data_IF_611053809226
#
_entry.id   IF_611053809226
#
_cell.length_a   1.000
_cell.length_b   1.000
_cell.length_c   1.000
_cell.angle_alpha   90.00
_cell.angle_beta   90.00
_cell.angle_gamma   90.00
#
_symmetry.space_group_name_H-M   'P 1'
#
loop_
_entity.id
_entity.type
_entity.pdbx_description
1 polymer ?
#
# COMPACT_ATOMS: atom_id res chain seq x y z
N UNK A 1 24.01 22.41 2.33
CA UNK A 1 22.62 22.30 2.33
C UNK A 1 21.85 21.54 3.17
N UNK A 2 21.42 21.68 4.09
CA UNK A 2 20.23 20.42 4.73
C UNK A 2 19.21 20.32 4.21
N UNK A 3 18.97 19.08 3.90
CA UNK A 3 17.75 18.15 4.09
C UNK A 3 17.16 18.25 5.16
N UNK A 4 15.48 18.62 4.89
CA UNK A 4 14.52 18.57 5.98
C UNK A 4 13.46 17.29 5.62
N UNK A 5 12.89 17.40 6.30
CA UNK A 5 11.66 16.46 6.21
C UNK A 5 12.06 15.34 6.83
N UNK A 6 11.54 14.25 5.11
CA UNK A 6 11.19 13.28 5.32
C UNK A 6 13.16 12.51 5.02
N UNK A 7 13.69 13.20 4.13
CA UNK A 7 14.81 13.14 4.08
C UNK A 7 16.25 13.13 5.18
N UNK A 8 15.76 14.07 5.73
CA UNK A 8 16.16 14.54 7.51
C UNK A 8 15.77 13.10 8.76
N UNK A 9 14.48 13.07 8.46
CA UNK A 9 14.43 11.76 9.42
C UNK A 9 15.19 10.76 9.12
N UNK A 10 15.15 10.34 7.76
CA UNK A 10 15.78 9.14 7.65
C UNK A 10 17.05 9.03 7.56
N UNK A 11 17.73 10.15 7.51
CA UNK A 11 19.43 10.21 7.83
C UNK A 11 19.70 10.22 9.53
N UNK A 12 19.04 10.86 9.96
CA UNK A 12 19.56 11.50 11.57
C UNK A 12 18.58 10.31 12.61
N UNK A 13 17.43 9.55 12.15
CA UNK A 13 17.07 8.64 12.83
C UNK A 13 17.54 6.85 12.48
N UNK A 14 18.96 6.93 11.54
CA UNK A 14 18.88 5.55 10.98
C UNK A 14 17.86 4.80 10.43
N UNK A 15 16.53 4.86 9.46
CA UNK A 15 15.65 4.20 9.09
C UNK A 15 15.82 3.68 7.79
N UNK A 16 15.24 2.14 8.04
CA UNK A 16 15.48 1.26 7.22
C UNK A 16 14.27 1.12 5.87
N UNK A 17 14.27 2.19 5.48
CA UNK A 17 13.37 3.14 3.90
C UNK A 17 13.73 3.28 2.97
N UNK A 18 13.01 3.30 2.22
CA UNK A 18 13.67 3.79 0.78
C UNK A 18 13.77 5.07 0.77
N UNK A 19 14.13 6.06 0.30
CA UNK A 19 14.32 7.25 0.11
C UNK A 19 13.59 8.45 -0.40
N UNK A 20 12.51 9.53 0.19
CA UNK A 20 11.89 9.68 -0.49
C UNK A 20 12.33 10.07 -1.95
N UNK A 21 10.91 9.89 -2.97
CA UNK A 21 11.03 10.01 -4.75
C UNK A 21 11.84 11.41 -4.54
N UNK A 22 11.43 12.91 -4.04
CA UNK A 22 11.80 13.52 -3.93
C UNK A 22 12.14 14.58 -2.88
N UNK A 23 13.44 14.05 -2.40
CA UNK A 23 13.76 15.19 -0.72
C UNK A 23 13.69 16.12 -0.87
N UNK A 24 13.11 17.21 0.23
CA UNK A 24 13.33 18.06 0.59
C UNK A 24 14.01 18.88 0.92
N UNK A 25 14.62 20.16 0.68
CA UNK A 25 15.97 20.83 0.49
C UNK A 25 16.01 22.04 0.44
N UNK A 26 16.60 22.81 2.04
CA UNK A 26 16.70 23.68 2.13
C UNK A 26 17.46 24.62 0.46
N UNK A 27 16.60 25.67 -0.36
CA UNK A 27 17.21 26.38 -1.22
C UNK A 27 16.76 27.63 -1.04
N UNK A 28 18.02 28.65 -1.89
CA UNK A 28 17.43 30.01 -2.12
C UNK A 28 16.80 30.26 -2.81
N UNK A 29 15.51 29.80 -2.38
CA UNK A 29 14.19 30.27 -3.21
C UNK A 29 12.82 31.20 -2.40
N UNK A 30 12.36 31.65 -2.61
CA UNK A 30 10.56 32.51 -2.39
C UNK A 30 9.42 31.55 -1.60
N UNK A 31 9.07 30.86 -2.15
CA UNK A 31 8.58 29.25 -1.85
C UNK A 31 8.74 28.41 -2.34
N UNK A 32 7.91 27.49 -1.59
CA UNK A 32 8.00 25.71 -1.91
C UNK A 32 7.89 25.63 -3.62
N UNK A 33 8.65 25.02 -4.21
CA UNK A 33 9.06 24.94 -5.63
C UNK A 33 9.64 23.05 -6.04
N UNK A 34 8.57 22.70 -6.33
CA UNK A 34 8.80 21.17 -7.16
C UNK A 34 10.15 21.65 -7.61
N UNK A 35 11.10 20.29 -7.57
CA UNK A 35 11.92 20.38 -8.61
C UNK A 35 12.35 18.86 -9.11
N UNK A 36 12.54 18.63 -10.67
CA UNK A 36 13.24 17.08 -10.87
C UNK A 36 14.30 16.66 -10.19
N UNK A 37 14.10 16.00 -8.95
CA UNK A 37 14.65 14.83 -8.23
C UNK A 37 14.53 15.52 -6.65
N UNK A 38 14.36 16.56 -6.48
CA UNK A 38 13.90 17.31 -5.27
C UNK A 38 13.01 18.49 -5.19
N UNK A 39 12.50 18.63 -4.17
CA UNK A 39 11.85 19.65 -3.13
C UNK A 39 12.04 21.06 -2.96
N UNK A 40 12.59 22.03 -3.57
CA UNK A 40 12.89 22.99 -3.26
C UNK A 40 12.58 23.71 -1.92
N UNK A 41 12.83 23.94 -0.71
CA UNK A 41 12.81 24.36 0.28
C UNK A 41 13.05 26.07 1.20
N UNK A 42 12.35 27.46 0.97
CA UNK A 42 12.81 28.31 1.62
C UNK A 42 13.17 27.98 3.14
N UNK A 43 14.41 28.67 3.67
CA UNK A 43 14.64 28.96 4.76
C UNK A 43 13.54 29.04 5.88
N UNK A 44 12.51 30.20 5.48
CA UNK A 44 11.61 30.60 6.49
C UNK A 44 10.64 29.87 6.84
N UNK A 45 10.55 28.42 5.46
CA UNK A 45 9.59 27.35 5.70
C UNK A 45 10.12 26.27 6.31
N UNK A 46 11.45 26.08 6.55
CA UNK A 46 11.76 24.76 6.80
C UNK A 46 11.65 24.84 8.81
N UNK A 47 11.77 23.63 8.78
CA UNK A 47 12.36 22.97 10.47
C UNK A 47 12.97 24.50 10.76
N UNK A 48 13.14 24.79 12.40
CA UNK A 48 13.83 25.80 13.01
C UNK A 48 14.69 24.63 13.95
N UNK A 49 14.17 23.33 14.13
CA UNK A 49 15.66 22.97 14.67
C UNK A 49 15.83 21.54 14.05
N UNK A 50 16.35 20.43 14.76
CA UNK A 50 16.72 18.98 14.42
C UNK A 50 15.47 18.13 15.34
N UNK A 51 14.36 18.61 15.86
CA UNK A 51 13.35 17.71 16.59
C UNK A 51 12.37 17.02 15.62
N UNK A 52 12.52 15.80 15.78
CA UNK A 52 11.81 14.95 14.76
C UNK A 52 10.63 15.63 14.61
N UNK A 53 10.05 15.65 15.69
CA UNK A 53 8.44 16.36 15.40
C UNK A 53 8.53 16.97 14.37
N UNK A 54 9.21 18.88 14.51
CA UNK A 54 9.06 20.16 13.22
C UNK A 54 9.14 19.18 12.27
N UNK A 55 10.04 18.05 11.79
CA UNK A 55 10.35 17.17 10.59
C UNK A 55 9.67 16.77 10.58
N UNK A 56 8.75 16.29 11.19
CA UNK A 56 7.48 15.01 11.28
C UNK A 56 6.24 15.84 9.98
N UNK A 57 5.85 17.11 11.16
CA UNK A 57 4.92 18.20 10.81
C UNK A 57 5.12 18.79 9.32
N UNK A 58 6.07 18.93 9.07
CA UNK A 58 6.77 19.97 7.86
C UNK A 58 6.73 19.09 7.14
N UNK A 59 7.19 17.06 6.88
CA UNK A 59 6.37 16.80 5.70
C UNK A 59 5.35 16.15 5.34
N UNK A 60 4.31 16.04 6.39
CA UNK A 60 3.51 15.91 5.96
C UNK A 60 2.47 17.04 5.84
N UNK A 61 3.05 18.42 5.51
CA UNK A 61 2.49 19.34 4.90
C UNK A 61 3.17 19.34 3.18
N UNK A 62 3.97 19.35 3.57
CA UNK A 62 4.81 20.15 2.48
C UNK A 62 4.81 18.83 1.35
N UNK A 63 5.67 17.68 1.64
CA UNK A 63 5.86 16.04 1.36
C UNK A 63 4.72 15.50 0.92
N UNK A 64 3.88 15.38 1.65
CA UNK A 64 2.62 14.56 1.65
C UNK A 64 2.76 12.96 2.70
N UNK A 65 1.92 12.25 2.62
CA UNK A 65 1.74 11.19 3.11
C UNK A 65 2.82 10.15 2.82
N UNK A 66 4.00 10.07 3.51
CA UNK A 66 5.01 8.87 3.31
C UNK A 66 4.56 7.70 4.35
N UNK A 67 3.95 6.46 4.17
CA UNK A 67 3.72 5.81 5.60
C UNK A 67 5.15 5.10 5.90
N UNK A 68 5.61 4.48 4.69
CA UNK A 68 6.59 4.02 5.21
C UNK A 68 8.05 4.31 6.16
N UNK A 69 8.03 5.95 5.47
CA UNK A 69 9.52 6.76 6.71
C UNK A 69 8.31 7.05 8.26
N UNK A 70 7.29 7.04 8.04
CA UNK A 70 5.93 7.61 9.22
C UNK A 70 6.15 6.32 10.18
N UNK A 71 5.65 5.30 9.38
CA UNK A 71 6.31 3.75 10.28
C UNK A 71 7.13 3.45 10.83
N UNK A 72 8.33 3.71 10.79
CA UNK A 72 9.50 3.77 11.60
C UNK A 72 9.98 5.06 12.04
N UNK A 73 9.55 6.13 11.70
CA UNK A 73 9.91 7.23 12.45
C UNK A 73 8.91 8.07 13.65
N UNK A 74 7.98 7.68 13.36
CA UNK A 74 7.01 7.60 14.98
C UNK A 74 7.10 6.87 15.96
N UNK A 75 7.60 5.55 16.15
CA UNK A 75 7.79 5.21 17.08
C UNK A 75 8.83 5.33 17.88
N UNK A 76 9.90 6.12 17.12
CA UNK A 76 11.40 6.71 17.87
C UNK A 76 10.75 7.76 18.51
N UNK A 77 9.57 8.50 18.54
CA UNK A 77 9.15 9.75 18.95
C UNK A 77 8.61 9.49 20.26
N UNK A 78 9.25 10.53 21.38
CA UNK A 78 8.51 10.81 22.70
C UNK A 78 7.41 10.50 22.88
N UNK A 79 6.32 9.75 23.63
CA UNK A 79 4.77 10.40 23.74
C UNK A 79 4.54 11.77 24.18
N UNK A 80 5.24 11.71 25.13
CA UNK A 80 5.16 13.39 25.81
C UNK A 80 5.21 14.85 24.77
N UNK A 81 6.52 14.25 24.02
CA UNK A 81 6.14 15.71 23.22
C UNK A 81 5.68 15.43 22.10
N UNK A 82 4.46 14.84 21.28
CA UNK A 82 3.73 14.55 20.97
C UNK A 82 2.52 15.09 21.29
N UNK A 83 2.46 14.78 22.58
CA UNK A 83 1.05 15.64 23.29
C UNK A 83 1.37 17.16 23.65
N UNK A 84 2.43 17.69 23.73
CA UNK A 84 3.13 18.88 24.25
C UNK A 84 2.46 19.48 23.03
N UNK A 85 3.00 19.26 21.59
CA UNK A 85 2.66 19.75 20.58
C UNK A 85 1.12 19.99 20.41
N UNK A 86 0.78 18.65 20.76
CA UNK A 86 -0.91 18.64 20.38
C UNK A 86 -1.29 20.09 21.32
N UNK A 87 -0.96 19.96 23.02
CA UNK A 87 -1.75 21.29 23.40
C UNK A 87 -1.16 22.44 22.94
N UNK A 88 -0.13 22.85 22.38
CA UNK A 88 0.33 23.95 21.50
C UNK A 88 -0.63 24.15 20.16
N UNK A 89 -0.83 22.76 19.34
CA UNK A 89 -1.47 23.10 18.02
C UNK A 89 -2.91 22.85 18.36
N UNK A 90 -3.77 22.47 19.31
CA UNK A 90 -4.99 21.73 19.27
C UNK A 90 -5.73 21.56 17.77
N UNK A 91 -5.57 22.31 17.39
CA UNK A 91 -6.63 22.43 15.84
C UNK A 91 -5.81 22.23 14.95
N UNK A 92 -4.56 21.80 14.46
CA UNK A 92 -3.18 21.64 13.86
C UNK A 92 -3.39 20.04 12.98
N UNK A 93 -3.91 20.11 12.16
CA UNK A 93 -4.28 18.77 11.47
C UNK A 93 -3.06 17.99 11.33
N UNK A 94 -1.96 18.52 11.01
CA UNK A 94 -0.52 17.12 11.09
C UNK A 94 -0.45 16.71 12.08
N UNK A 95 -0.35 17.46 13.42
CA UNK A 95 -0.13 17.30 14.98
C UNK A 95 -1.19 15.90 15.31
N UNK A 96 -2.46 16.37 14.91
CA UNK A 96 -3.72 15.04 15.12
C UNK A 96 -3.33 14.09 14.41
N UNK A 97 -2.69 14.20 12.46
CA UNK A 97 -2.51 12.83 12.02
C UNK A 97 -1.32 12.16 12.60
N UNK A 98 -0.18 12.98 13.02
CA UNK A 98 0.71 12.66 13.54
C UNK A 98 0.78 11.69 14.80
N UNK A 99 -0.11 12.30 15.99
CA UNK A 99 -1.17 11.09 16.80
C UNK A 99 -1.65 10.33 16.98
N UNK A 100 -2.74 10.43 15.45
CA UNK A 100 -3.08 9.20 14.93
C UNK A 100 -2.20 7.88 14.58
N UNK A 101 -1.71 8.30 14.01
CA UNK A 101 -0.50 7.24 13.54
C UNK A 101 0.57 6.98 14.65
N UNK A 102 0.95 7.45 15.26
CA UNK A 102 1.41 7.13 16.67
C UNK A 102 1.01 5.97 17.17
N UNK A 103 -0.11 6.30 17.59
CA UNK A 103 -1.10 5.17 17.82
C UNK A 103 -0.97 3.88 17.17
N UNK A 104 -1.43 3.75 16.02
CA UNK A 104 -1.29 2.98 14.57
C UNK A 104 -0.38 1.99 14.57
N UNK A 105 1.09 2.26 14.82
CA UNK A 105 2.16 2.05 14.23
C UNK A 105 2.81 1.90 15.75
N UNK A 106 2.77 2.13 16.68
CA UNK A 106 2.75 1.33 17.96
C UNK A 106 2.09 0.86 18.77
N UNK A 107 1.17 0.68 18.63
CA UNK A 107 -0.55 -0.24 19.12
C UNK A 107 -0.82 0.19 20.49
N UNK A 108 0.08 1.36 20.61
CA UNK A 108 -0.09 2.09 22.38
C UNK A 108 -1.43 3.24 22.38
N UNK A 109 -1.64 3.80 23.17
CA UNK A 109 -2.74 4.83 23.30
C UNK A 109 -1.68 5.80 23.88
N UNK A 110 -1.77 7.02 23.21
CA UNK A 110 -1.15 8.29 24.23
C UNK A 110 -2.84 8.42 25.13
N UNK A 111 -2.37 8.50 26.74
CA UNK A 111 -3.37 9.11 27.77
C UNK A 111 -2.99 10.74 27.84
N UNK A 112 -4.34 11.63 28.22
CA UNK A 112 -4.27 12.69 28.74
C UNK A 112 -4.08 13.70 27.37
N UNK A 113 -5.37 13.21 26.74
CA UNK A 113 -5.15 13.82 25.78
C UNK A 113 -5.78 15.35 25.80
N UNK A 114 -5.42 16.43 25.17
CA UNK A 114 -6.03 17.85 24.86
C UNK A 114 -7.35 17.60 24.38
N UNK A 115 -7.74 18.87 24.61
CA UNK A 115 -9.24 18.99 24.10
C UNK A 115 -9.02 19.50 22.60
N UNK A 116 -9.00 18.49 21.55
CA UNK A 116 -8.75 18.15 20.30
C UNK A 116 -9.97 19.48 19.60
N UNK A 117 -9.59 20.32 18.76
CA UNK A 117 -10.57 21.09 18.02
C UNK A 117 -10.19 21.05 16.60
N UNK A 118 -11.32 21.60 15.97
CA UNK A 118 -11.60 21.85 14.32
C UNK A 118 -12.27 21.08 13.83
N UNK A 119 -12.56 21.26 12.51
CA UNK A 119 -13.02 19.73 11.84
C UNK A 119 -12.86 18.72 12.15
N UNK A 120 -12.86 17.34 11.63
CA UNK A 120 -12.33 16.26 11.08
C UNK A 120 -11.22 16.40 9.51
N UNK A 121 -9.71 16.25 9.74
CA UNK A 121 -9.33 15.95 9.11
C UNK A 121 -8.70 14.60 8.40
N UNK A 122 -8.75 14.42 6.82
CA UNK A 122 -8.45 13.19 6.30
C UNK A 122 -7.17 13.08 6.21
N UNK A 123 -6.34 11.48 6.20
CA UNK A 123 -5.48 11.77 6.50
C UNK A 123 -4.82 11.89 4.66
N UNK A 124 -5.45 11.22 3.87
CA UNK A 124 -4.22 11.12 2.82
C UNK A 124 -5.59 12.56 2.08
N UNK A 125 -5.02 13.41 1.16
CA UNK A 125 -5.89 14.25 0.83
C UNK A 125 -6.43 13.81 -0.90
N UNK A 126 -7.39 14.04 -1.09
CA UNK A 126 -7.76 13.05 -2.34
C UNK A 126 -7.94 13.59 -3.27
N UNK A 127 -7.25 14.94 -3.22
CA UNK A 127 -6.33 15.65 -4.55
C UNK A 127 -5.43 15.05 -5.27
N UNK A 128 -4.32 14.47 -4.25
CA UNK A 128 -3.17 14.48 -3.95
C UNK A 128 -3.22 12.43 -4.09
N UNK A 129 -4.31 11.59 -3.50
CA UNK A 129 -3.76 10.28 -3.45
C UNK A 129 -5.03 9.84 -3.51
N UNK A 130 -5.24 8.20 -4.55
CA UNK A 130 -6.26 7.88 -4.31
C UNK A 130 -7.12 7.40 -3.07
N UNK A 131 -7.96 7.61 -2.54
CA UNK A 131 -8.37 6.83 -1.52
C UNK A 131 -10.10 6.14 -1.55
N UNK A 132 -9.77 5.76 -0.21
CA UNK A 132 -10.93 4.52 0.11
C UNK A 132 -12.22 4.96 1.16
N UNK A 133 -13.25 4.81 1.31
CA UNK A 133 -14.06 5.34 2.51
C UNK A 133 -13.68 5.88 3.61
N UNK A 134 -13.63 6.80 4.00
CA UNK A 134 -12.90 7.12 5.60
C UNK A 134 -13.56 6.50 6.39
N UNK A 135 -12.77 6.44 7.24
CA UNK A 135 -12.65 5.76 9.00
C UNK A 135 -12.19 6.71 9.76
N UNK A 136 -13.59 7.46 10.65
CA UNK A 136 -13.24 7.97 11.36
C UNK A 136 -12.66 7.22 12.80
N UNK A 137 -11.53 8.26 13.41
CA UNK A 137 -11.19 8.27 14.65
C UNK A 137 -11.72 9.32 15.43
N UNK A 138 -12.54 9.71 16.47
CA UNK A 138 -13.12 10.98 17.14
C UNK A 138 -12.16 11.48 18.15
N UNK A 139 -10.92 10.80 18.34
CA UNK A 139 -10.05 11.18 19.63
C UNK A 139 -9.43 12.15 19.17
N UNK A 140 -8.74 12.27 17.54
CA UNK A 140 -8.02 12.60 17.02
C UNK A 140 -8.86 13.68 15.72
N UNK A 141 -9.86 13.34 15.78
CA UNK A 141 -10.59 13.98 14.88
C UNK A 141 -9.70 13.81 13.37
N UNK A 142 -9.49 12.77 13.14
CA UNK A 142 -8.45 12.25 12.18
C UNK A 142 -9.77 11.33 11.21
N UNK A 143 -9.56 11.46 9.85
CA UNK A 143 -9.96 10.15 9.14
C UNK A 143 -9.23 9.58 8.87
N UNK A 144 -9.49 8.10 8.70
CA UNK A 144 -8.41 7.30 7.90
C UNK A 144 -9.26 7.02 6.54
N UNK A 145 -9.12 7.60 4.96
CA UNK A 145 -9.21 7.13 4.12
C UNK A 145 -8.27 6.63 3.06
N UNK A 146 -7.61 5.90 3.72
CA UNK A 146 -6.12 5.03 3.21
C UNK A 146 -7.58 3.82 2.49
N UNK A 147 -6.66 3.36 1.52
CA UNK A 147 -6.95 1.81 0.83
C UNK A 147 -6.67 0.58 1.67
N UNK A 148 -7.76 -0.08 2.28
CA UNK A 148 -7.09 -0.95 3.40
C UNK A 148 -7.49 -1.03 4.55
N UNK A 149 -6.01 -1.21 5.44
CA UNK A 149 -6.01 -0.71 6.51
C UNK A 149 -4.35 -0.07 7.35
N UNK A 150 -4.32 0.46 8.20
CA UNK A 150 -3.26 1.13 8.53
C UNK A 150 -1.99 0.31 8.30
N UNK A 151 -2.09 -0.97 8.72
CA UNK A 151 -0.77 -2.19 8.69
C UNK A 151 -0.95 -2.57 6.59
N UNK A 152 -1.99 -1.88 6.45
CA UNK A 152 -1.76 -2.92 4.61
C UNK A 152 -2.55 -1.37 4.27
N UNK A 153 -1.62 -0.62 4.00
CA UNK A 153 -2.10 0.59 2.92
C UNK A 153 -1.67 0.46 1.60
N UNK A 154 -1.72 0.33 0.49
CA UNK A 154 -1.04 0.89 -0.76
C UNK A 154 -0.97 2.35 -1.16
N UNK A 155 -0.33 2.86 -0.71
CA UNK A 155 -0.40 4.35 -0.79
C UNK A 155 -0.61 4.90 -2.43
N UNK A 156 -1.26 4.97 -2.96
CA UNK A 156 -1.59 5.86 -4.30
C UNK A 156 -1.24 7.13 -4.79
N UNK A 157 -0.46 8.21 -5.20
CA UNK A 157 -0.59 9.21 -5.42
C UNK A 157 -1.37 9.11 -7.16
N UNK A 158 -1.89 10.46 -7.52
CA UNK A 158 -2.57 10.96 -8.18
C UNK A 158 -1.65 11.51 -9.43
N UNK A 159 -1.38 10.59 -10.66
CA UNK A 159 -0.14 11.38 -11.65
C UNK A 159 -1.45 11.31 -12.76
N UNK A 160 -1.17 12.39 -13.90
CA UNK A 160 -1.74 12.44 -14.73
C UNK A 160 -2.10 11.41 -15.71
N UNK A 161 -0.70 10.22 -15.55
CA UNK A 161 -1.21 8.82 -16.08
C UNK A 161 -2.39 8.18 -15.52
N UNK A 162 -2.25 8.29 -13.76
CA UNK A 162 -3.60 7.57 -13.23
C UNK A 162 -4.60 7.73 -13.68
N UNK A 163 -4.92 9.49 -13.20
CA UNK A 163 -6.04 10.06 -13.52
C UNK A 163 -6.10 10.03 -15.07
N UNK A 164 -5.58 9.57 -15.93
CA UNK A 164 -6.24 9.03 -17.48
C UNK A 164 -6.66 7.58 -17.37
N UNK A 165 -6.02 6.62 -16.83
CA UNK A 165 -6.04 5.52 -16.66
C UNK A 165 -7.69 5.51 -16.31
N UNK A 166 -7.95 6.08 -14.72
CA UNK A 166 -9.09 6.02 -14.34
C UNK A 166 -10.10 6.51 -15.02
N UNK A 167 -10.44 7.62 -16.01
CA UNK A 167 -11.36 8.48 -16.15
C UNK A 167 -11.28 6.92 -17.75
N UNK A 168 -10.39 6.13 -17.90
CA UNK A 168 -10.65 5.80 -19.68
C UNK A 168 -11.72 5.11 -19.08
N UNK A 169 -11.91 4.24 -17.66
CA UNK A 169 -12.77 3.39 -17.20
C UNK A 169 -12.60 1.95 -17.50
N UNK A 170 -11.83 1.35 -18.05
CA UNK A 170 -12.14 -0.21 -18.68
C UNK A 170 -12.94 -0.70 -17.92
N UNK A 171 -13.05 -1.06 -16.65
CA UNK A 171 -14.05 -1.80 -16.10
C UNK A 171 -15.41 -1.80 -16.93
N UNK A 172 -15.94 -0.70 -16.84
CA UNK A 172 -17.42 0.25 -17.02
C UNK A 172 -17.74 0.15 -18.95
N UNK A 173 -16.39 0.64 -19.67
CA UNK A 173 -16.02 -0.18 -21.05
C UNK A 173 -16.54 -1.43 -21.41
N UNK A 174 -15.50 -1.91 -20.13
CA UNK A 174 -15.50 -3.96 -20.79
C UNK A 174 -17.12 -4.29 -20.50
N UNK A 175 -17.72 -3.93 -19.09
CA UNK A 175 -18.53 -4.36 -19.03
C UNK A 175 -19.92 -3.83 -20.30
N UNK A 176 -19.90 -2.71 -20.58
CA UNK A 176 -20.42 -2.36 -21.61
C UNK A 176 -20.80 -3.04 -22.62
N UNK A 177 -19.48 -3.02 -23.19
CA UNK A 177 -19.39 -4.49 -24.51
C UNK A 177 -19.75 -5.57 -23.93
N UNK A 178 -19.59 -6.06 -23.17
CA UNK A 178 -19.91 -7.36 -22.63
C UNK A 178 -21.53 -7.28 -22.87
N UNK A 179 -22.10 -6.33 -22.18
CA UNK A 179 -23.23 -6.12 -22.19
C UNK A 179 -24.33 -5.98 -23.37
N UNK A 180 -23.74 -5.81 -24.61
CA UNK A 180 -23.47 -5.18 -26.15
C UNK A 180 -23.42 -6.90 -26.66
N UNK A 181 -22.99 -7.66 -26.26
CA UNK A 181 -22.76 -8.80 -26.60
C UNK A 181 -23.94 -9.99 -26.53
N UNK A 182 -24.75 -10.54 -27.13
CA UNK A 182 -25.24 -12.02 -26.71
C UNK A 182 -24.82 -12.55 -26.19
N UNK A 183 -25.60 -13.37 -25.25
CA UNK A 183 -25.13 -14.59 -24.30
C UNK A 183 -24.41 -15.40 -24.80
N UNK A 184 -24.76 -15.94 -26.13
CA UNK A 184 -24.13 -17.06 -26.31
C UNK A 184 -22.26 -16.57 -27.05
N UNK A 185 -22.39 -15.19 -27.78
CA UNK A 185 -20.80 -14.62 -28.10
C UNK A 185 -20.01 -14.56 -26.85
N UNK A 186 -20.97 -14.22 -25.78
CA UNK A 186 -19.71 -13.79 -24.62
C UNK A 186 -19.37 -14.99 -23.77
N UNK A 187 -20.61 -15.94 -23.77
CA UNK A 187 -19.96 -17.51 -23.28
C UNK A 187 -18.75 -17.67 -24.29
N UNK A 188 -18.73 -17.99 -25.48
CA UNK A 188 -17.39 -17.97 -26.24
C UNK A 188 -16.32 -17.70 -26.33
N UNK A 189 -16.52 -15.96 -26.59
CA UNK A 189 -15.12 -15.55 -26.20
C UNK A 189 -14.43 -15.16 -24.71
N UNK A 190 -15.26 -15.82 -23.56
CA UNK A 190 -14.77 -16.00 -22.54
C UNK A 190 -14.04 -17.52 -22.37
N UNK A 191 -14.92 -18.28 -23.16
CA UNK A 191 -14.13 -19.60 -23.16
C UNK A 191 -12.69 -19.59 -23.85
N UNK A 192 -12.51 -18.88 -24.79
CA UNK A 192 -11.30 -18.51 -25.56
C UNK A 192 -10.13 -17.72 -25.16
N UNK A 193 -10.88 -16.81 -24.16
CA UNK A 193 -9.86 -15.87 -23.21
C UNK A 193 -9.56 -17.32 -22.12
N UNK A 194 -10.54 -17.82 -21.44
CA UNK A 194 -9.95 -18.52 -20.48
C UNK A 194 -9.04 -19.71 -20.98
N UNK A 195 -9.05 -20.09 -22.21
CA UNK A 195 -8.43 -20.99 -22.79
C UNK A 195 -7.18 -20.51 -22.78
N UNK A 196 -7.25 -19.52 -23.34
CA UNK A 196 -5.80 -18.81 -23.99
C UNK A 196 -5.17 -18.76 -22.33
N UNK A 197 -5.55 -17.93 -21.50
CA UNK A 197 -5.29 -17.59 -19.91
C UNK A 197 -4.54 -18.81 -19.64
N UNK A 198 -4.98 -19.88 -19.90
CA UNK A 198 -4.55 -21.07 -19.23
C UNK A 198 -3.20 -21.53 -20.04
N UNK A 199 -3.51 -21.35 -21.31
CA UNK A 199 -2.29 -21.81 -21.97
C UNK A 199 -1.03 -20.84 -21.67
N UNK A 200 -1.10 -19.53 -21.28
CA UNK A 200 0.12 -18.27 -21.38
C UNK A 200 0.44 -18.93 -19.76
N UNK A 201 -0.59 -18.66 -19.03
CA UNK A 201 -0.18 -19.23 -17.42
C UNK A 201 0.64 -20.35 -17.03
N UNK A 202 0.89 -21.84 -17.66
CA UNK A 202 1.29 -22.66 -17.83
C UNK A 202 2.77 -22.49 -18.64
N UNK A 203 2.43 -21.86 -19.69
CA UNK A 203 3.80 -21.18 -20.48
C UNK A 203 5.03 -20.53 -19.79
N UNK A 204 4.34 -19.38 -18.82
CA UNK A 204 5.22 -18.72 -17.67
C UNK A 204 6.06 -19.76 -17.00
N UNK A 205 5.24 -20.91 -16.63
CA UNK A 205 6.00 -22.25 -15.79
C UNK A 205 7.16 -23.42 -16.76
N UNK A 206 6.81 -22.61 -17.78
CA UNK A 206 7.13 -23.72 -18.90
C UNK A 206 6.81 -25.11 -18.94
N UNK A 207 5.47 -25.66 -18.48
CA UNK A 207 4.45 -26.55 -18.46
C UNK A 207 3.73 -26.47 -19.67
N UNK A 208 3.60 -28.03 -20.41
CA UNK A 208 2.26 -28.07 -21.25
C UNK A 208 1.31 -28.49 -20.48
N UNK A 209 0.07 -28.26 -20.18
CA UNK A 209 -0.74 -28.61 -19.39
C UNK A 209 -1.60 -29.73 -20.28
N UNK A 210 -1.86 -30.56 -18.92
CA UNK A 210 -2.53 -31.73 -19.63
C UNK A 210 -4.35 -31.11 -19.91
N UNK A 211 -5.06 -31.63 -21.32
CA UNK A 211 -6.36 -31.56 -21.18
C UNK A 211 -7.16 -31.49 -19.82
N UNK A 212 -7.04 -32.12 -18.71
CA UNK A 212 -7.92 -31.95 -17.83
C UNK A 212 -7.79 -31.35 -16.61
N UNK A 213 -6.25 -30.59 -16.80
CA UNK A 213 -5.59 -29.54 -16.16
C UNK A 213 -6.06 -28.24 -16.62
N UNK A 214 -6.02 -27.86 -18.12
CA UNK A 214 -7.07 -26.86 -18.37
C UNK A 214 -8.43 -26.64 -18.23
N UNK A 215 -9.55 -27.84 -18.57
CA UNK A 215 -10.60 -27.42 -18.34
C UNK A 215 -10.73 -27.76 -16.67
N UNK A 216 -10.38 -28.24 -15.80
CA UNK A 216 -10.26 -27.59 -14.50
C UNK A 216 -9.85 -26.24 -13.66
N UNK A 217 -9.00 -25.62 -14.57
CA UNK A 217 -8.79 -24.09 -14.22
C UNK A 217 -9.75 -23.23 -15.16
N UNK A 218 -10.06 -23.60 -16.08
CA UNK A 218 -11.39 -23.26 -16.80
C UNK A 218 -12.74 -23.31 -16.02
N UNK A 219 -13.34 -24.45 -15.42
CA UNK A 219 -14.21 -24.16 -14.44
C UNK A 219 -13.74 -23.18 -13.26
N UNK A 220 -12.68 -23.12 -12.53
CA UNK A 220 -12.28 -22.46 -11.86
C UNK A 220 -12.02 -21.08 -12.28
N UNK A 221 -12.08 -20.72 -13.06
CA UNK A 221 -12.36 -19.15 -13.44
C UNK A 221 -13.79 -18.73 -13.71
N UNK A 222 -14.68 -19.80 -14.15
CA UNK A 222 -16.29 -19.61 -13.93
C UNK A 222 -16.54 -19.46 -12.44
N UNK A 223 -15.93 -19.76 -11.70
CA UNK A 223 -16.60 -19.45 -9.90
C UNK A 223 -16.18 -18.05 -9.47
N UNK A 224 -15.08 -17.52 -9.91
CA UNK A 224 -14.38 -16.44 -9.58
C UNK A 224 -15.07 -15.14 -9.41
N UNK A 225 -16.10 -15.18 -9.89
CA UNK A 225 -17.12 -13.92 -9.70
C UNK A 225 -18.27 -13.90 -8.40
N UNK A 226 -18.11 -15.76 -7.47
CA UNK A 226 -19.04 -16.28 -6.73
C UNK A 226 -19.31 -14.78 -5.35
N UNK A 227 -18.07 -14.00 -5.24
CA UNK A 227 -17.39 -13.03 -4.09
C UNK A 227 -17.19 -13.49 -2.84
N UNK A 228 -16.19 -14.95 -3.12
CA UNK A 228 -16.57 -15.68 -1.70
C UNK A 228 -15.04 -14.89 -0.82
N UNK A 229 -15.22 -14.46 0.47
CA UNK A 229 -14.51 -13.50 1.45
C UNK A 229 -12.66 -14.75 1.44
N UNK A 230 -12.08 -14.28 1.32
CA UNK A 230 -10.47 -15.15 0.85
C UNK A 230 -10.66 -15.60 2.75
N UNK A 231 -10.02 -16.84 2.27
CA UNK A 231 -9.46 -17.64 3.80
C UNK A 231 -8.97 -18.60 3.46
N UNK A 232 -8.32 -19.47 4.19
CA UNK A 232 -6.91 -20.43 3.85
C UNK A 232 -7.76 -21.58 3.36
N UNK A 233 -9.02 -22.30 3.43
CA UNK A 233 -10.00 -23.15 3.34
C UNK A 233 -10.20 -22.58 2.22
N UNK A 234 -10.60 -21.70 1.97
CA UNK A 234 -10.71 -21.18 -0.04
C UNK A 234 -9.87 -20.98 -0.47
N UNK A 235 -8.64 -20.77 -0.37
CA UNK A 235 -7.38 -20.73 -0.97
C UNK A 235 -6.91 -22.69 -0.91
N UNK A 236 -6.87 -23.25 0.05
CA UNK A 236 -7.02 -24.73 -0.33
C UNK A 236 -7.57 -25.42 -1.53
N UNK A 237 -9.45 -24.85 -1.21
CA UNK A 237 -9.97 -25.23 -2.30
C UNK A 237 -9.48 -25.14 -3.23
N UNK A 238 -9.10 -23.74 -3.66
CA UNK A 238 -8.96 -23.23 -5.06
C UNK A 238 -7.67 -24.14 -5.76
N UNK A 239 -6.72 -24.14 -4.84
CA UNK A 239 -5.48 -24.95 -5.51
C UNK A 239 -6.09 -26.47 -5.57
N UNK A 240 -6.69 -27.15 -4.65
CA UNK A 240 -7.01 -28.86 -4.90
C UNK A 240 -7.61 -28.78 -6.23
N UNK A 241 -8.40 -27.63 -6.39
CA UNK A 241 -9.61 -27.46 -7.75
C UNK A 241 -8.75 -27.74 -9.03
N UNK A 242 -7.45 -26.99 -9.15
CA UNK A 242 -6.70 -27.00 -10.36
C UNK A 242 -5.29 -28.35 -10.15
N UNK A 243 -5.33 -28.50 -9.26
CA UNK A 243 -4.13 -29.73 -8.91
C UNK A 243 -4.66 -30.95 -9.21
N UNK A 244 -3.87 -32.13 -10.34
CA UNK A 244 -4.28 -33.52 -10.83
C UNK A 244 -3.41 -34.39 -9.50
N UNK A 245 -2.84 -33.96 -8.96
CA UNK A 245 -1.96 -35.15 -8.27
C UNK A 245 -2.14 -34.70 -6.71
N UNK A 246 -2.96 -36.28 -5.90
CA UNK A 246 -3.46 -35.52 -4.76
C UNK A 246 -2.26 -35.41 -3.63
N UNK A 247 -1.03 -36.05 -4.05
CA UNK A 247 -0.10 -35.42 -3.14
C UNK A 247 0.47 -34.02 -2.84
N UNK A 248 0.43 -33.28 -4.09
CA UNK A 248 0.32 -32.02 -4.22
C UNK A 248 -0.49 -31.29 -3.93
N UNK A 249 -1.32 -31.69 -3.51
CA UNK A 249 -2.72 -30.60 -2.73
C UNK A 249 -2.45 -30.42 -1.55
N UNK A 250 -2.76 -29.08 -1.18
CA UNK A 250 -2.90 -28.75 0.40
C UNK A 250 -3.79 -29.02 1.12
N UNK A 251 -3.52 -29.02 2.46
CA UNK A 251 -4.56 -29.06 3.14
C UNK A 251 -4.63 -27.96 4.44
N UNK A 252 -3.70 -27.19 4.24
CA UNK A 252 -3.33 -25.45 4.82
C UNK A 252 -2.08 -25.30 4.31
N UNK A 253 -1.96 -23.55 4.47
CA UNK A 253 -0.94 -23.33 3.83
C UNK A 253 0.54 -24.04 4.28
N UNK A 254 1.60 -23.62 3.92
CA UNK A 254 2.84 -24.37 4.15
C UNK A 254 3.12 -24.68 5.22
N UNK A 255 4.16 -25.57 5.56
CA UNK A 255 4.39 -25.95 6.96
C UNK A 255 5.78 -26.12 7.20
N UNK A 256 6.59 -26.33 5.73
CA UNK A 256 7.27 -26.45 5.79
C UNK A 256 8.42 -24.84 5.00
N UNK A 257 9.42 -24.52 5.21
CA UNK A 257 9.98 -22.88 3.96
C UNK A 257 10.56 -23.98 2.73
N UNK A 258 9.65 -23.23 1.53
CA UNK A 258 9.93 -23.20 0.72
C UNK A 258 11.23 -22.28 -0.07
N UNK A 259 11.46 -21.81 -1.65
CA UNK A 259 12.30 -20.67 -2.13
C UNK A 259 12.07 -20.97 -3.49
N UNK A 260 12.27 -19.46 -4.28
CA UNK A 260 12.04 -18.84 -5.32
C UNK A 260 13.31 -19.16 -5.75
N UNK A 261 13.55 -19.75 -6.79
CA UNK A 261 15.10 -20.10 -7.26
C UNK A 261 14.85 -19.69 -8.54
N UNK A 262 16.45 -18.70 -9.51
CA UNK A 262 16.28 -18.50 -10.61
C UNK A 262 17.09 -19.54 -11.51
N UNK A 263 17.86 -19.64 -12.77
CA UNK A 263 17.91 -20.45 -13.14
C UNK A 263 19.02 -21.21 -13.17
N UNK A 264 20.27 -20.35 -11.91
CA UNK A 264 21.37 -21.41 -11.65
C UNK A 264 21.11 -22.57 -10.63
N UNK A 265 21.89 -23.62 -10.45
CA UNK A 265 21.31 -24.62 -9.95
C UNK A 265 22.03 -24.75 -8.26
N UNK A 266 21.33 -25.41 -7.32
CA UNK A 266 21.41 -25.06 -5.76
C UNK A 266 21.46 -24.47 -5.15
N UNK A 267 22.19 -23.91 -3.99
CA UNK A 267 21.76 -22.81 -3.10
C UNK A 267 22.04 -21.47 -4.08
N UNK A 268 23.15 -21.80 -4.82
CA UNK A 268 23.57 -20.43 -5.55
C UNK A 268 22.19 -20.18 -6.47
N UNK A 269 21.57 -20.85 -6.49
CA UNK A 269 19.90 -20.11 -7.61
C UNK A 269 18.82 -19.99 -6.98
N UNK A 270 18.95 -19.65 -5.18
CA UNK A 270 17.67 -18.87 -4.29
C UNK A 270 18.00 -17.77 -4.55
N UNK A 271 16.90 -17.06 -5.39
CA UNK A 271 16.67 -15.60 -5.39
C UNK A 271 15.79 -15.23 -4.60
N UNK A 272 14.89 -15.83 -3.86
CA UNK A 272 13.93 -15.22 -2.82
C UNK A 272 13.37 -16.45 -1.54
N UNK A 273 13.47 -16.38 -0.25
CA UNK A 273 13.28 -16.93 0.76
C UNK A 273 12.21 -16.38 1.14
N UNK A 274 10.66 -16.14 0.83
CA UNK A 274 9.53 -15.85 1.54
C UNK A 274 9.46 -16.04 3.09
N UNK A 275 8.75 -15.24 4.37
CA UNK A 275 8.95 -15.59 5.63
C UNK A 275 8.63 -16.72 5.76
N UNK A 276 9.05 -17.38 7.06
CA UNK A 276 9.14 -18.84 7.79
C UNK A 276 7.86 -19.21 7.68
N UNK A 277 7.05 -20.64 7.87
CA UNK A 277 6.34 -21.31 8.12
C UNK A 277 4.84 -20.72 8.87
N UNK A 278 6.35 -20.11 10.17
CA UNK A 278 4.71 -19.16 11.62
C UNK A 278 4.75 -18.09 11.57
N UNK A 279 4.79 -17.67 10.33
CA UNK A 279 4.21 -16.32 10.02
C UNK A 279 2.77 -16.10 9.02
N UNK A 280 2.74 -17.38 8.51
CA UNK A 280 1.57 -17.25 7.31
C UNK A 280 0.66 -18.09 8.12
#
# INVERSE_FOLDING_TARGET
MGTVGYQFLRESLGLNVFAPERPAMVKPVTRVEPTDGFLAIPRNVAPESDDPIEHILFALKHEGVDLQILAEALPKVEPSALLSEARRLPSGTYIRVACHLWEQFTGKQLTELPEIAGPTAELFDPRRYVTGPPRRDARWRVAFNGLGTVSYCPTIRRTDRIEAAMRSDILGRTKAFADALGKSMLDRALAWAYLHETEDSFAIERETPSEDKARKFVALLHQAHDGRALSENYLVELQNSVLTNPYDMAAAFRTEQNWLRGPARGAAGVTYVPPPPAMV
#
